data_IF_116853515604
#
_entry.id   IF_116853515604
#
_cell.length_a   1.000
_cell.length_b   1.000
_cell.length_c   1.000
_cell.angle_alpha   90.00
_cell.angle_beta   90.00
_cell.angle_gamma   90.00
#
_symmetry.space_group_name_H-M   'P 1'
#
loop_
_entity.id
_entity.type
_entity.pdbx_description
1 polymer ?
#
# COMPACT_ATOMS: atom_id res chain seq x y z
N UNK A 1 1.20 13.55 4.28
CA UNK A 1 2.40 12.35 4.25
C UNK A 1 3.47 12.64 2.65
N UNK A 2 4.47 12.88 3.34
CA UNK A 2 5.21 13.22 2.06
C UNK A 2 5.38 11.53 1.26
N UNK A 3 5.59 11.12 0.28
CA UNK A 3 6.17 9.73 -0.42
C UNK A 3 6.76 9.78 -1.57
N UNK A 4 7.92 8.85 -2.01
CA UNK A 4 8.50 8.61 -3.23
C UNK A 4 7.77 7.36 -3.96
N UNK A 5 7.90 7.51 -5.24
CA UNK A 5 7.41 6.39 -6.50
C UNK A 5 8.37 6.15 -7.26
N UNK A 6 8.76 4.63 -7.54
CA UNK A 6 9.75 4.39 -8.21
C UNK A 6 9.00 2.45 -8.46
N UNK A 7 9.13 1.92 -10.11
CA UNK A 7 8.88 0.61 -10.65
C UNK A 7 7.06 0.25 -9.74
N UNK A 8 6.61 1.75 -9.63
CA UNK A 8 4.86 0.87 -9.01
C UNK A 8 4.81 0.93 -7.08
N UNK A 9 6.28 0.77 -6.39
CA UNK A 9 6.42 1.15 -5.45
C UNK A 9 6.15 2.60 -4.78
N UNK A 10 5.60 2.83 -3.54
CA UNK A 10 5.62 3.77 -2.61
C UNK A 10 6.58 3.78 -1.37
N UNK A 11 7.26 4.11 -1.42
CA UNK A 11 8.39 5.00 0.24
C UNK A 11 7.42 6.37 0.44
N UNK A 12 7.58 5.89 2.02
CA UNK A 12 6.77 6.90 2.68
C UNK A 12 7.96 7.91 3.08
N UNK A 13 8.33 9.14 3.97
CA UNK A 13 9.31 10.15 3.91
C UNK A 13 8.83 10.66 5.32
N UNK A 14 9.82 10.79 6.13
CA UNK A 14 9.74 11.01 7.74
C UNK A 14 11.48 11.93 8.14
N UNK A 15 11.26 12.41 8.90
CA UNK A 15 12.51 13.39 9.51
C UNK A 15 12.84 13.02 10.85
N UNK A 16 13.64 12.27 11.44
CA UNK A 16 14.08 12.14 12.74
C UNK A 16 15.45 13.28 13.09
N UNK A 17 14.97 14.21 13.73
CA UNK A 17 15.74 14.96 14.85
C UNK A 17 16.71 15.03 15.56
N UNK A 18 16.68 13.85 16.31
CA UNK A 18 17.32 13.44 16.96
C UNK A 18 19.03 12.68 15.54
N UNK A 19 18.51 11.76 15.30
CA UNK A 19 19.02 11.13 14.19
C UNK A 19 20.06 12.02 13.13
N UNK A 20 18.84 13.14 12.98
CA UNK A 20 19.49 14.33 11.88
C UNK A 20 19.64 13.65 10.78
N UNK A 21 18.08 12.63 10.44
CA UNK A 21 18.47 11.99 8.82
C UNK A 21 16.73 11.95 8.11
N UNK A 22 16.60 11.38 7.10
CA UNK A 22 15.01 11.59 6.47
C UNK A 22 15.03 9.56 6.53
N UNK A 23 14.54 9.37 6.80
CA UNK A 23 13.88 7.95 6.86
C UNK A 23 12.12 7.41 6.13
N UNK A 24 12.52 6.63 5.94
CA UNK A 24 11.22 5.77 5.10
C UNK A 24 11.23 4.07 5.37
N UNK A 25 10.23 3.71 4.45
CA UNK A 25 10.25 2.07 4.17
C UNK A 25 9.27 1.97 3.17
N UNK A 26 9.48 1.12 1.80
CA UNK A 26 8.37 1.24 1.16
C UNK A 26 6.71 0.23 1.73
N UNK A 27 6.12 1.32 1.40
CA UNK A 27 4.66 0.76 2.04
C UNK A 27 3.69 -0.26 1.17
N UNK A 28 3.10 -1.28 1.79
CA UNK A 28 2.56 -1.54 0.96
C UNK A 28 2.74 -2.97 0.02
N UNK A 29 3.95 -3.78 0.33
CA UNK A 29 4.87 -4.85 0.63
C UNK A 29 4.53 -5.74 1.36
N UNK A 30 4.58 -7.10 1.44
CA UNK A 30 4.89 -7.92 2.28
C UNK A 30 5.98 -7.92 2.99
N UNK A 31 6.43 -7.29 4.08
CA UNK A 31 8.02 -7.35 4.42
C UNK A 31 8.33 -5.94 5.24
N UNK A 32 9.39 -5.72 6.15
CA UNK A 32 9.98 -4.55 6.27
C UNK A 32 11.15 -4.46 5.68
N UNK A 33 11.32 -3.00 4.25
CA UNK A 33 12.23 -2.51 3.51
C UNK A 33 12.13 -1.11 3.91
N UNK A 34 13.58 -1.00 5.09
CA UNK A 34 13.93 0.39 5.33
C UNK A 34 14.86 0.81 4.37
N UNK A 35 14.97 2.70 4.77
CA UNK A 35 15.86 2.92 3.42
C UNK A 35 15.73 4.71 4.38
N UNK A 36 17.13 5.28 4.24
CA UNK A 36 17.29 6.64 5.24
C UNK A 36 18.19 7.11 4.24
N UNK A 37 18.77 8.72 4.85
CA UNK A 37 19.48 9.33 3.52
C UNK A 37 19.58 10.93 4.59
N UNK A 38 20.78 11.66 3.87
CA UNK A 38 20.55 13.16 4.85
C UNK A 38 20.31 14.06 3.81
N UNK A 39 19.94 13.71 2.72
CA UNK A 39 19.52 14.68 1.50
C UNK A 39 18.22 14.10 0.77
N UNK A 40 17.74 15.11 0.32
CA UNK A 40 16.36 14.19 -0.85
C UNK A 40 17.09 13.27 -1.50
N UNK A 41 18.20 13.96 -2.28
CA UNK A 41 19.19 12.92 -3.00
C UNK A 41 19.18 11.46 -2.84
N UNK A 42 20.33 11.56 -1.27
CA UNK A 42 20.68 10.17 -1.11
C UNK A 42 19.04 9.24 -0.59
N UNK A 43 18.13 9.84 0.08
CA UNK A 43 16.70 9.22 0.40
C UNK A 43 16.38 8.88 -0.81
N UNK A 44 16.24 9.30 -1.86
CA UNK A 44 15.67 8.91 -3.38
C UNK A 44 16.35 7.84 -3.91
N UNK A 45 17.92 7.89 -3.63
CA UNK A 45 18.97 6.79 -4.01
C UNK A 45 18.61 5.59 -3.37
N UNK A 46 18.31 6.21 -2.18
CA UNK A 46 18.16 4.96 -0.77
C UNK A 46 17.02 4.13 -0.86
N UNK A 47 15.80 4.60 -1.38
CA UNK A 47 14.63 3.97 -1.88
C UNK A 47 14.64 3.05 -3.57
N UNK A 48 15.41 4.03 -4.38
CA UNK A 48 15.73 3.18 -5.79
C UNK A 48 16.25 1.57 -5.44
N UNK A 49 17.08 2.01 -4.64
CA UNK A 49 17.86 0.62 -4.06
C UNK A 49 17.11 -0.14 -3.47
N UNK A 50 16.98 -0.01 -2.22
CA UNK A 50 15.90 -0.61 -1.41
C UNK A 50 14.85 -1.76 -2.29
N UNK A 51 14.13 -0.65 -3.20
CA UNK A 51 13.14 -1.63 -4.41
C UNK A 51 13.55 -2.04 -5.49
N UNK A 52 15.15 -1.73 -5.60
CA UNK A 52 16.06 -3.24 -6.57
C UNK A 52 16.17 -4.46 -6.06
N UNK A 53 16.59 -3.91 -4.65
CA UNK A 53 16.67 -5.15 -3.46
C UNK A 53 16.07 -5.96 -3.33
N UNK A 54 14.75 -5.47 -3.53
CA UNK A 54 13.65 -6.22 -3.08
C UNK A 54 12.75 -6.91 -3.92
N UNK A 55 13.02 -6.69 -4.82
CA UNK A 55 12.71 -7.01 -5.72
C UNK A 55 13.34 -8.27 -6.89
N UNK A 56 15.01 -8.40 -6.59
CA UNK A 56 15.78 -9.24 -6.87
C UNK A 56 15.87 -10.28 -5.90
N UNK A 57 15.52 -9.88 -4.14
CA UNK A 57 15.14 -10.59 -3.06
C UNK A 57 14.24 -11.95 -3.51
N UNK A 58 12.63 -10.87 -4.02
CA UNK A 58 11.79 -11.92 -4.71
C UNK A 58 11.97 -12.64 -5.52
N UNK A 59 12.26 -12.48 -6.46
CA UNK A 59 12.51 -12.83 -7.87
C UNK A 59 13.69 -14.45 -7.30
N UNK A 60 14.82 -13.96 -6.85
CA UNK A 60 15.89 -15.06 -6.17
C UNK A 60 14.78 -16.54 -5.21
N UNK A 61 13.75 -15.68 -4.35
CA UNK A 61 13.08 -16.99 -3.50
C UNK A 61 11.63 -17.42 -4.14
N UNK A 62 11.30 -16.95 -5.62
CA UNK A 62 10.39 -17.48 -6.41
C UNK A 62 9.37 -16.78 -5.52
N UNK A 63 9.16 -15.59 -5.24
CA UNK A 63 7.77 -14.84 -4.25
C UNK A 63 7.65 -13.74 -5.67
N UNK A 64 5.77 -13.74 -5.22
CA UNK A 64 5.55 -12.75 -6.35
C UNK A 64 6.04 -11.57 -5.59
N UNK A 65 6.43 -10.28 -6.19
CA UNK A 65 6.39 -9.12 -5.25
C UNK A 65 5.43 -8.03 -5.31
N UNK A 66 5.00 -7.96 -4.01
CA UNK A 66 3.71 -7.22 -3.90
C UNK A 66 3.93 -5.71 -4.03
N UNK A 67 3.29 -5.03 -5.36
CA UNK A 67 3.34 -3.81 -5.59
C UNK A 67 2.39 -3.13 -4.33
N UNK A 68 2.77 -1.86 -4.35
CA UNK A 68 2.14 -0.96 -3.25
C UNK A 68 0.66 -0.46 -3.82
N UNK A 69 -0.34 -0.94 -3.03
CA UNK A 69 -1.79 -1.01 -3.73
C UNK A 69 -2.29 -1.69 -5.11
N UNK A 70 -1.94 -2.88 -5.25
CA UNK A 70 -2.52 -3.55 -6.27
C UNK A 70 -3.92 -3.57 -7.02
N UNK A 71 -4.49 -2.73 -6.08
CA UNK A 71 -6.54 -2.64 -6.31
C UNK A 71 -6.54 -3.66 -5.75
N UNK A 72 -6.53 -5.19 -5.60
CA UNK A 72 -7.36 -6.09 -4.45
C UNK A 72 -6.99 -5.92 -2.91
N UNK A 73 -8.04 -5.86 -2.78
CA UNK A 73 -8.31 -6.12 -1.12
C UNK A 73 -9.23 -7.19 -0.30
N UNK A 74 -8.42 -8.50 -0.04
CA UNK A 74 -9.00 -9.64 0.67
C UNK A 74 -9.45 -9.24 2.31
N UNK A 75 -10.69 -8.47 2.20
CA UNK A 75 -11.54 -8.85 3.80
C UNK A 75 -12.19 -9.78 4.03
N UNK A 76 -12.01 -10.24 5.74
CA UNK A 76 -12.82 -11.08 6.79
C UNK A 76 -13.98 -10.20 7.08
N UNK A 77 -14.69 -10.61 6.76
CA UNK A 77 -16.05 -9.92 7.61
C UNK A 77 -17.09 -10.95 7.83
N UNK A 78 -18.01 -10.99 8.99
CA UNK A 78 -18.33 -12.02 9.65
C UNK A 78 -19.79 -11.72 8.53
N UNK A 79 -20.40 -13.37 8.89
CA UNK A 79 -21.25 -13.96 8.29
C UNK A 79 -22.77 -13.08 8.05
N UNK A 80 -22.99 -11.84 9.26
CA UNK A 80 -24.14 -11.37 9.50
C UNK A 80 -23.63 -10.16 8.22
N UNK A 81 -22.39 -9.61 8.31
CA UNK A 81 -22.45 -8.44 7.37
C UNK A 81 -22.21 -8.58 5.74
N UNK A 82 -21.57 -10.15 5.82
CA UNK A 82 -21.58 -10.70 4.65
C UNK A 82 -23.49 -10.79 3.72
N UNK A 83 -23.88 -11.31 4.95
CA UNK A 83 -25.09 -11.56 3.99
C UNK A 83 -26.14 -10.36 3.64
N UNK A 84 -25.96 -8.67 4.87
CA UNK A 84 -26.38 -8.18 4.58
C UNK A 84 -25.58 -7.48 3.31
N UNK A 85 -24.41 -7.29 3.19
CA UNK A 85 -23.88 -6.84 1.64
C UNK A 85 -24.27 -7.67 0.51
N UNK A 86 -24.59 -8.94 0.76
CA UNK A 86 -25.04 -9.40 -0.36
C UNK A 86 -26.60 -9.23 -0.72
N UNK A 87 -27.53 -9.27 0.10
CA UNK A 87 -29.01 -8.51 0.16
C UNK A 87 -28.79 -7.25 -0.83
N UNK A 88 -28.23 -6.12 -0.20
CA UNK A 88 -27.88 -5.20 -0.56
C UNK A 88 -27.58 -5.05 -1.77
N UNK A 89 -26.48 -5.30 -2.21
CA UNK A 89 -25.85 -5.58 -3.36
C UNK A 89 -27.26 -6.01 -4.75
N UNK A 90 -27.43 -7.57 -4.49
CA UNK A 90 -28.64 -8.02 -5.01
C UNK A 90 -30.11 -7.16 -5.51
N UNK A 91 -30.28 -6.45 -4.37
CA UNK A 91 -31.45 -5.16 -4.38
C UNK A 91 -30.98 -4.20 -5.66
N UNK A 92 -29.77 -3.91 -5.41
CA UNK A 92 -29.54 -2.75 -5.97
C UNK A 92 -29.15 -3.42 -7.91
N UNK A 93 -28.72 -4.18 -8.49
CA UNK A 93 -28.53 -5.00 -9.12
C UNK A 93 -27.08 -4.86 -9.51
N UNK A 94 -26.09 -4.68 -8.22
CA UNK A 94 -24.60 -5.03 -8.56
C UNK A 94 -23.96 -6.05 -7.82
N UNK A 95 -22.99 -6.50 -8.19
CA UNK A 95 -21.94 -7.52 -7.86
C UNK A 95 -21.42 -6.76 -6.31
N UNK A 96 -21.30 -7.83 -5.20
CA UNK A 96 -20.70 -7.55 -3.80
C UNK A 96 -19.54 -6.32 -3.64
N UNK A 97 -18.75 -6.80 -4.75
CA UNK A 97 -17.84 -6.11 -4.72
C UNK A 97 -18.21 -4.47 -5.53
N UNK A 98 -18.68 -4.48 -6.26
CA UNK A 98 -19.23 -3.10 -6.67
C UNK A 98 -19.82 -2.50 -5.73
N UNK A 99 -20.99 -3.24 -4.73
CA UNK A 99 -21.21 -2.76 -3.78
C UNK A 99 -19.74 -1.89 -2.55
N UNK A 100 -19.13 -2.69 -2.14
CA UNK A 100 -17.97 -2.80 -1.56
C UNK A 100 -16.95 -1.52 -1.57
N UNK A 101 -17.23 -1.64 -2.76
CA UNK A 101 -15.91 -0.78 -3.93
C UNK A 101 -16.60 0.81 -3.44
N UNK A 102 -18.07 1.16 -4.09
CA UNK A 102 -18.96 2.24 -3.76
C UNK A 102 -19.06 3.08 -2.26
N UNK A 103 -19.13 2.08 -1.10
CA UNK A 103 -18.88 2.14 0.05
C UNK A 103 -17.53 2.75 0.54
N UNK A 104 -16.67 2.22 0.44
CA UNK A 104 -15.13 2.74 0.44
C UNK A 104 -15.19 3.95 -0.61
N UNK A 105 -15.21 3.89 -1.48
CA UNK A 105 -15.33 4.97 -2.19
C UNK A 105 -16.22 6.40 -1.39
N UNK A 106 -17.26 6.58 -1.20
CA UNK A 106 -18.13 7.08 -0.19
C UNK A 106 -17.41 8.00 1.18
N UNK A 107 -16.87 6.04 1.76
CA UNK A 107 -16.12 6.71 3.10
C UNK A 107 -14.95 7.99 2.80
N UNK A 108 -13.96 7.04 1.57
CA UNK A 108 -12.65 8.24 1.67
C UNK A 108 -13.14 9.35 0.90
N UNK A 109 -13.48 9.54 0.10
CA UNK A 109 -14.59 11.09 -0.16
C UNK A 109 -15.03 11.89 1.06
N UNK A 110 -15.93 11.10 2.12
CA UNK A 110 -15.97 12.05 3.64
C UNK A 110 -15.12 12.41 4.82
N UNK A 111 -13.23 11.83 3.87
CA UNK A 111 -12.01 11.63 4.90
C UNK A 111 -11.47 12.65 3.96
N UNK A 112 -11.07 12.87 3.34
CA UNK A 112 -10.19 13.89 2.40
C UNK A 112 -10.77 15.56 2.06
#
# INVERSE_FOLDING_TARGET
>A
MNTLRYKGFIGSVNFSEEDSVFFGKIEGINGMVNFEGQSVQELTEAFHEAVDDYLAYCEEEGIQPHKSYSGSLNVRLTPEIHSHIAMLAQRAGISINAFIKQALEKQITAML
#
